data_IF_401643915784
#
_entry.id   IF_401643915784
#
_cell.length_a   1.000
_cell.length_b   1.000
_cell.length_c   1.000
_cell.angle_alpha   90.00
_cell.angle_beta   90.00
_cell.angle_gamma   90.00
#
_symmetry.space_group_name_H-M   'P 1'
#
loop_
_entity.id
_entity.type
_entity.pdbx_description
1 polymer ?
#
# COMPACT_ATOMS: atom_id res chain seq x y z
N UNK A 1 -9.14 17.49 15.29
CA UNK A 1 -10.07 16.58 15.82
C UNK A 1 -10.31 15.28 15.02
N UNK A 2 -10.40 14.40 15.39
CA UNK A 2 -10.75 12.80 14.63
C UNK A 2 -12.26 13.08 13.98
N UNK A 3 -11.77 12.49 12.87
CA UNK A 3 -13.06 12.41 11.77
C UNK A 3 -14.19 11.17 12.52
N UNK A 4 -15.54 12.23 12.33
CA UNK A 4 -16.36 12.09 12.92
C UNK A 4 -16.73 10.16 13.00
N UNK A 5 -16.74 9.77 11.97
CA UNK A 5 -17.02 7.99 11.24
C UNK A 5 -15.96 7.45 11.69
N UNK A 6 -15.12 8.05 12.59
CA UNK A 6 -14.13 7.08 13.26
C UNK A 6 -14.84 6.23 14.36
N UNK A 7 -15.67 6.78 15.17
CA UNK A 7 -16.47 6.34 16.46
C UNK A 7 -17.18 5.02 16.13
N UNK A 8 -17.34 5.22 14.58
CA UNK A 8 -18.34 3.64 14.76
C UNK A 8 -17.88 3.37 13.15
N UNK A 9 -16.29 3.18 13.37
CA UNK A 9 -15.64 2.18 12.06
C UNK A 9 -15.51 0.78 12.35
N UNK A 10 -15.82 -0.20 11.45
CA UNK A 10 -15.55 -1.44 11.45
C UNK A 10 -14.87 -1.29 10.36
N UNK A 11 -13.58 -1.64 10.82
CA UNK A 11 -12.82 -2.24 9.80
C UNK A 11 -12.86 -3.29 9.06
N UNK A 12 -12.33 -3.90 7.71
CA UNK A 12 -11.78 -5.01 7.16
C UNK A 12 -10.62 -4.93 6.67
N UNK A 13 -9.65 -5.71 7.34
CA UNK A 13 -8.15 -5.39 6.47
C UNK A 13 -8.27 -6.36 5.40
N UNK A 14 -7.43 -5.89 4.64
CA UNK A 14 -7.23 -6.95 3.36
C UNK A 14 -5.59 -6.99 3.56
N UNK A 15 -4.89 -7.93 2.95
CA UNK A 15 -3.86 -8.21 2.17
C UNK A 15 -4.03 -8.60 1.03
N UNK A 16 -4.20 -7.56 0.09
CA UNK A 16 -4.39 -7.72 -1.33
C UNK A 16 -4.18 -9.12 -2.41
N UNK A 17 -2.45 -9.62 -2.24
CA UNK A 17 -2.16 -10.81 -2.54
C UNK A 17 -3.08 -11.87 -2.23
N UNK A 18 -3.53 -12.09 -1.23
CA UNK A 18 -4.06 -12.92 -0.47
C UNK A 18 -5.60 -13.39 -0.42
N UNK A 19 -6.29 -12.00 -0.91
CA UNK A 19 -7.82 -11.88 -0.76
C UNK A 19 -8.92 -12.55 -1.79
N UNK A 20 -9.14 -12.06 -3.29
CA UNK A 20 -9.22 -12.46 -4.54
C UNK A 20 -8.25 -12.19 -5.32
N UNK A 21 -8.31 -13.42 -6.47
CA UNK A 21 -8.07 -13.16 -7.56
C UNK A 21 -9.10 -13.82 -8.52
N UNK A 22 -8.93 -12.13 -10.00
CA UNK A 22 -10.01 -12.46 -10.73
C UNK A 22 -9.55 -12.51 -12.03
N UNK A 23 -8.36 -12.47 -12.22
CA UNK A 23 -7.54 -12.97 -13.52
C UNK A 23 -7.05 -14.65 -13.65
N UNK A 24 -7.35 -14.91 -12.47
CA UNK A 24 -6.62 -16.64 -12.15
C UNK A 24 -5.22 -16.45 -12.30
N UNK A 25 -4.32 -15.46 -12.09
CA UNK A 25 -2.65 -15.57 -11.81
C UNK A 25 -2.02 -16.30 -10.34
N UNK A 26 -3.18 -16.38 -9.48
CA UNK A 26 -3.15 -16.90 -8.14
C UNK A 26 -2.50 -15.44 -6.77
N UNK A 27 -2.79 -14.38 -7.91
CA UNK A 27 -2.35 -13.44 -6.81
C UNK A 27 -3.90 -12.48 -6.63
N UNK A 28 -4.44 -12.10 -5.40
CA UNK A 28 -5.66 -11.52 -5.30
C UNK A 28 -5.02 -10.05 -6.15
N UNK A 29 -5.91 -9.21 -6.45
CA UNK A 29 -6.20 -7.95 -7.38
C UNK A 29 -7.33 -7.10 -7.09
N UNK A 30 -7.16 -5.99 -7.07
CA UNK A 30 -7.76 -4.92 -6.51
C UNK A 30 -9.56 -4.98 -7.58
N UNK A 31 -9.50 -5.28 -8.56
CA UNK A 31 -10.92 -6.00 -8.85
C UNK A 31 -11.55 -7.21 -8.32
N UNK A 32 -10.53 -7.92 -7.59
CA UNK A 32 -11.44 -8.55 -6.47
C UNK A 32 -11.86 -8.22 -5.23
N UNK A 33 -10.83 -7.24 -4.84
CA UNK A 33 -11.17 -6.26 -4.00
C UNK A 33 -12.93 -5.48 -4.24
N UNK A 34 -12.71 -4.90 -5.21
CA UNK A 34 -13.79 -4.07 -5.72
C UNK A 34 -15.41 -5.17 -5.39
N UNK A 35 -15.43 -6.17 -6.25
CA UNK A 35 -16.49 -7.62 -6.20
C UNK A 35 -16.74 -7.98 -5.18
N UNK A 36 -15.98 -7.89 -4.06
CA UNK A 36 -15.89 -8.16 -2.72
C UNK A 36 -16.51 -7.68 -1.34
N UNK A 37 -17.08 -5.65 -1.99
CA UNK A 37 -17.43 -4.92 -1.39
C UNK A 37 -18.87 -4.75 -0.56
N UNK A 38 -19.60 -5.14 -1.48
CA UNK A 38 -20.63 -5.81 -0.71
C UNK A 38 -21.03 -6.81 0.04
N UNK A 39 -20.35 -7.96 0.05
CA UNK A 39 -19.94 -9.05 0.84
C UNK A 39 -19.46 -8.50 2.47
N UNK A 40 -18.43 -7.69 2.05
CA UNK A 40 -17.70 -6.72 3.44
C UNK A 40 -18.42 -5.91 3.90
N UNK A 41 -19.51 -4.84 3.55
CA UNK A 41 -20.81 -4.22 3.73
C UNK A 41 -22.03 -5.16 4.59
N UNK A 42 -21.99 -6.27 3.94
CA UNK A 42 -23.20 -7.21 4.61
C UNK A 42 -23.02 -8.13 6.00
N UNK A 43 -21.46 -7.84 6.35
CA UNK A 43 -20.75 -8.38 7.44
C UNK A 43 -20.96 -7.20 8.48
N UNK A 44 -21.31 -5.95 8.35
CA UNK A 44 -21.28 -4.50 9.17
C UNK A 44 -20.17 -3.81 9.32
N UNK A 45 -19.28 -4.34 8.12
CA UNK A 45 -18.23 -3.24 8.36
C UNK A 45 -18.33 -2.48 7.24
N UNK A 46 -17.54 -0.70 7.67
CA UNK A 46 -18.04 0.24 7.19
C UNK A 46 -16.22 1.22 6.97
N UNK A 47 -15.26 0.60 6.86
CA UNK A 47 -14.03 0.89 6.75
C UNK A 47 -13.39 -0.27 5.90
N UNK A 48 -12.52 0.07 4.63
CA UNK A 48 -11.57 -0.99 4.74
C UNK A 48 -10.15 -0.53 5.18
N UNK A 49 -8.88 -1.03 5.46
CA UNK A 49 -7.63 -0.85 5.95
C UNK A 49 -6.61 -2.13 4.70
N UNK A 50 -6.38 -1.37 3.15
CA UNK A 50 -5.38 -1.78 2.57
C UNK A 50 -3.79 -2.49 3.16
N UNK A 51 -3.57 -3.25 3.17
CA UNK A 51 -1.99 -3.36 3.55
C UNK A 51 -1.09 -2.67 1.92
N UNK A 52 0.34 -2.55 2.09
CA UNK A 52 0.42 -2.16 1.10
C UNK A 52 0.38 -3.06 -0.32
N UNK A 53 0.04 -1.86 -1.30
CA UNK A 53 0.16 -2.38 -2.76
C UNK A 53 0.45 -1.05 -3.92
N UNK A 54 1.24 -0.98 -2.92
CA UNK A 54 2.72 0.20 -4.28
C UNK A 54 3.50 -0.93 -4.94
N UNK A 55 4.24 -0.46 -5.95
CA UNK A 55 5.19 -0.99 -6.09
C UNK A 55 6.39 -1.28 -5.89
N UNK A 56 6.61 -2.53 -5.34
CA UNK A 56 7.98 -2.55 -4.83
C UNK A 56 8.42 -4.25 -5.38
N UNK A 57 9.37 -4.66 -4.80
CA UNK A 57 10.13 -6.36 -5.59
C UNK A 57 9.91 -7.62 -4.66
N UNK A 58 8.73 -6.89 -3.32
CA UNK A 58 8.19 -8.34 -2.75
C UNK A 58 9.19 -9.14 -2.13
N UNK A 59 10.19 -8.61 -1.43
CA UNK A 59 11.14 -9.45 -0.65
C UNK A 59 10.40 -8.93 0.49
N UNK A 60 9.63 -8.11 1.22
CA UNK A 60 8.99 -7.98 2.62
C UNK A 60 7.67 -7.88 1.87
N UNK A 61 6.96 -8.51 1.37
CA UNK A 61 5.48 -8.81 1.23
C UNK A 61 4.85 -7.62 1.05
N UNK A 62 5.42 -6.46 0.16
CA UNK A 62 4.48 -5.03 -0.06
C UNK A 62 5.35 -4.00 0.46
N UNK A 63 5.87 -4.48 1.79
CA UNK A 63 6.46 -3.27 2.70
C UNK A 63 7.45 -2.41 2.42
N UNK A 64 8.21 -3.34 1.43
CA UNK A 64 9.94 -2.69 0.86
C UNK A 64 9.09 -2.00 -0.42
N UNK A 65 8.88 -0.72 -0.31
CA UNK A 65 8.14 -0.08 -1.17
C UNK A 65 9.27 0.29 -2.79
N UNK A 66 9.35 -0.11 -3.38
CA UNK A 66 10.05 0.80 -4.88
C UNK A 66 9.73 2.51 -5.01
N UNK A 67 8.46 2.54 -5.27
CA UNK A 67 7.68 3.53 -5.88
C UNK A 67 6.13 3.99 -4.83
N UNK A 68 6.02 4.56 -4.16
CA UNK A 68 5.00 5.33 -3.28
C UNK A 68 3.73 5.54 -4.28
N UNK A 69 4.13 6.00 -5.51
CA UNK A 69 3.06 6.65 -6.29
C UNK A 69 2.68 5.54 -7.03
N UNK A 70 3.07 4.56 -7.24
CA UNK A 70 2.59 3.69 -8.78
C UNK A 70 1.93 2.47 -7.62
N UNK A 71 1.14 1.85 -8.68
CA UNK A 71 0.49 0.61 -7.99
C UNK A 71 1.06 -0.43 -8.44
N UNK A 72 1.28 -1.47 -8.06
CA UNK A 72 2.16 -2.82 -8.33
C UNK A 72 1.17 -3.51 -9.02
N UNK A 73 1.51 -3.95 -10.14
CA UNK A 73 1.37 -3.87 -11.48
C UNK A 73 0.38 -5.70 -11.08
N UNK A 74 0.95 -6.71 -10.36
CA UNK A 74 0.24 -7.73 -10.15
C UNK A 74 -1.35 -7.38 -9.50
N UNK A 75 -1.21 -6.04 -8.73
CA UNK A 75 -2.44 -6.08 -8.21
C UNK A 75 -3.77 -5.50 -9.16
N UNK A 76 -3.08 -4.24 -10.35
CA UNK A 76 -3.83 -4.03 -11.04
C UNK A 76 -3.03 -2.51 -11.26
N UNK A 77 -3.90 -1.26 -12.01
CA UNK A 77 -3.85 -0.41 -12.24
C UNK A 77 -4.05 1.18 -11.35
N UNK A 78 -3.25 2.14 -11.46
CA UNK A 78 -4.05 3.60 -11.02
C UNK A 78 -5.37 3.79 -10.86
N UNK A 79 -6.04 3.15 -12.48
CA UNK A 79 -7.24 3.74 -12.63
C UNK A 79 -7.74 2.50 -12.16
N UNK A 80 -7.41 0.98 -11.50
CA UNK A 80 -8.13 0.36 -10.89
C UNK A 80 -8.56 0.57 -9.06
N UNK A 81 -7.19 1.52 -8.83
CA UNK A 81 -7.44 1.97 -7.71
C UNK A 81 -8.61 3.30 -7.62
N UNK A 82 -8.66 4.30 -8.45
CA UNK A 82 -9.47 5.04 -8.33
C UNK A 82 -10.95 4.30 -8.82
N UNK A 83 -10.95 3.47 -9.17
CA UNK A 83 -12.30 3.10 -9.29
C UNK A 83 -12.82 2.09 -8.04
N UNK A 84 -12.01 1.54 -7.14
CA UNK A 84 -12.16 0.70 -5.81
C UNK A 84 -12.67 1.96 -4.98
N UNK A 85 -11.96 3.22 -4.93
CA UNK A 85 -12.17 4.79 -4.10
C UNK A 85 -13.70 4.69 -4.37
N UNK A 86 -13.93 5.07 -5.61
CA UNK A 86 -15.20 5.41 -5.87
C UNK A 86 -16.54 4.58 -6.16
N UNK A 87 -16.18 3.32 -5.45
CA UNK A 87 -17.42 2.17 -5.53
C UNK A 87 -17.36 2.16 -4.17
N UNK A 88 -16.37 2.17 -3.25
CA UNK A 88 -16.46 2.30 -2.26
C UNK A 88 -17.18 3.35 -1.17
N UNK A 89 -17.09 4.44 -1.35
CA UNK A 89 -17.28 5.63 -1.62
C UNK A 89 -18.63 5.33 -1.40
N UNK A 90 -19.08 5.25 -2.53
CA UNK A 90 -20.90 4.85 -3.27
C UNK A 90 -21.45 3.97 -2.18
N UNK A 91 -21.05 3.20 -1.93
CA UNK A 91 -21.46 2.06 -0.87
C UNK A 91 -21.47 2.95 0.34
N UNK A 92 -20.96 3.83 0.93
CA UNK A 92 -20.39 4.52 1.92
C UNK A 92 -19.23 3.33 3.11
N UNK A 93 -18.19 3.18 2.51
CA UNK A 93 -17.38 2.14 2.65
C UNK A 93 -15.96 3.42 2.89
N UNK A 94 -15.42 3.84 3.79
CA UNK A 94 -14.08 4.57 4.24
C UNK A 94 -12.78 3.32 3.67
N UNK A 95 -11.39 4.19 2.98
CA UNK A 95 -10.66 3.21 2.48
C UNK A 95 -9.44 4.08 3.15
N UNK A 96 -8.38 2.97 3.80
CA UNK A 96 -7.18 3.38 4.26
C UNK A 96 -6.58 2.15 3.50
N UNK A 97 -5.15 3.08 3.52
CA UNK A 97 -3.86 2.36 3.33
C UNK A 97 -3.06 2.41 4.10
N UNK A 98 -2.35 1.20 4.12
CA UNK A 98 -0.97 1.48 5.05
C UNK A 98 0.33 2.65 4.50
N UNK A 99 1.04 3.37 4.40
CA UNK A 99 1.65 4.14 4.58
C UNK A 99 2.91 3.65 5.28
N UNK A 100 3.70 3.74 4.45
CA UNK A 100 5.29 3.11 4.70
C UNK A 100 6.21 3.97 4.78
N UNK A 101 6.49 4.68 6.03
CA UNK A 101 6.98 6.14 5.68
C UNK A 101 8.41 5.96 6.46
N UNK A 102 8.65 4.84 6.97
CA UNK A 102 9.76 4.32 7.84
C UNK A 102 11.03 4.11 7.40
N UNK A 103 11.04 3.64 5.79
CA UNK A 103 12.21 3.04 5.19
C UNK A 103 11.57 2.65 3.69
N UNK A 104 12.22 2.53 3.25
CA UNK A 104 12.02 2.05 1.41
C UNK A 104 12.74 0.53 0.76
N UNK A 105 12.31 -0.03 -0.16
CA UNK A 105 13.05 -0.74 -0.83
C UNK A 105 14.55 -0.10 -1.01
N UNK A 106 15.74 -1.07 -1.07
CA UNK A 106 16.67 -1.23 -1.13
C UNK A 106 16.60 -0.76 -2.82
N UNK A 107 15.49 -0.90 -3.90
CA UNK A 107 15.38 -0.49 -5.41
C UNK A 107 14.98 0.37 -5.38
N UNK A 108 14.32 1.83 -4.22
CA UNK A 108 13.82 2.47 -4.70
C UNK A 108 15.11 3.83 -5.18
N UNK A 109 14.49 4.43 -5.78
CA UNK A 109 15.80 5.71 -6.15
C UNK A 109 16.34 6.42 -5.37
N UNK A 110 15.78 6.71 -4.29
CA UNK A 110 16.15 7.15 -3.12
C UNK A 110 17.02 6.69 -2.72
N UNK A 111 16.70 5.58 -2.20
CA UNK A 111 18.02 4.73 -1.39
C UNK A 111 19.43 4.66 -2.36
N UNK A 112 19.18 4.07 -4.11
CA UNK A 112 19.76 4.27 -4.66
C UNK A 112 20.64 5.39 -5.14
N UNK A 113 20.19 6.77 -5.05
CA UNK A 113 20.82 7.48 -5.01
C UNK A 113 21.83 8.65 -3.83
N UNK A 114 20.87 8.15 -2.57
CA UNK A 114 21.59 8.70 -0.85
C UNK A 114 23.04 7.52 -0.93
N UNK A 115 22.71 6.39 -1.76
CA UNK A 115 23.99 5.57 -1.33
C UNK A 115 25.35 5.76 -2.12
N UNK A 116 25.85 6.57 -2.84
CA UNK A 116 26.43 6.74 -3.58
C UNK A 116 27.68 7.83 -3.07
N UNK A 117 28.74 7.66 -3.74
CA UNK A 117 29.82 7.60 -2.43
C UNK A 117 29.64 9.58 -2.66
N UNK A 118 29.57 10.23 -4.06
CA UNK A 118 28.97 11.76 -3.56
C UNK A 118 27.54 11.47 -4.49
N UNK A 119 26.93 11.47 -2.85
CA UNK A 119 25.08 11.51 -3.31
C UNK A 119 24.61 13.14 -4.21
N UNK A 120 23.72 13.16 -4.66
CA UNK A 120 22.88 14.42 -4.90
C UNK A 120 22.46 15.35 -3.62
N UNK A 121 22.82 16.61 -3.60
CA UNK A 121 22.26 17.06 -2.11
C UNK A 121 21.02 16.68 -1.60
N UNK A 122 19.91 16.67 -2.60
CA UNK A 122 18.89 16.30 -2.18
C UNK A 122 18.34 14.76 -1.75
N UNK A 123 19.58 14.05 -1.42
CA UNK A 123 19.18 12.71 -1.62
C UNK A 123 20.46 12.54 -0.35
N UNK A 124 20.99 13.19 -0.13
CA UNK A 124 22.29 12.82 0.70
C UNK A 124 21.66 12.97 2.37
N UNK A 125 20.84 13.08 2.92
CA UNK A 125 20.56 13.61 4.33
C UNK A 125 18.83 12.12 4.09
N UNK A 126 18.63 11.63 3.17
CA UNK A 126 17.64 10.63 2.75
C UNK A 126 17.32 9.40 3.73
N UNK A 127 18.42 9.55 3.75
CA UNK A 127 18.64 8.24 5.22
C UNK A 127 19.92 8.17 5.83
N UNK A 128 20.06 7.72 6.89
CA UNK A 128 21.25 7.16 8.05
C UNK A 128 21.89 6.32 7.69
N UNK A 129 23.20 6.66 6.98
CA UNK A 129 23.85 5.85 6.87
C UNK A 129 25.02 5.65 8.05
N UNK A 130 25.28 4.59 8.12
CA UNK A 130 26.81 4.31 9.64
C UNK A 130 27.87 3.10 8.82
N UNK A 131 28.92 3.46 9.48
CA UNK A 131 30.03 2.62 9.62
C UNK A 131 29.67 1.24 10.52
N UNK A 132 29.12 1.80 11.75
CA UNK A 132 28.55 0.61 12.79
C UNK A 132 26.95 -0.10 12.58
N UNK A 133 27.81 -1.32 12.10
CA UNK A 133 26.19 -2.07 11.74
C UNK A 133 25.86 -2.31 13.13
N UNK A 134 25.87 -2.13 14.27
CA UNK A 134 25.29 -2.69 15.59
C UNK A 134 24.49 -1.32 16.05
N UNK A 135 24.73 0.25 15.57
CA UNK A 135 23.99 1.27 15.78
C UNK A 135 22.53 1.20 14.53
N UNK A 136 21.52 0.74 15.90
CA UNK A 136 20.13 1.23 15.18
C UNK A 136 19.70 2.46 15.58
#
# INVERSE_FOLDING_TARGET
MAASWLKNAVFYEIYPQSFYDTNGDGIGDIQGIIAKLDYIKSIGCNALWLNPWYESPFVDAGYDVSNHTAIAKRYGTLEDAKELFRVAHEKGIHVLIDLVPGHTSEMHPWFQESGKENPPAEFADRYIWTENAFCR
#
